data_IF_905148226319
#
_entry.id   IF_905148226319
#
_cell.length_a   1.000
_cell.length_b   1.000
_cell.length_c   1.000
_cell.angle_alpha   90.00
_cell.angle_beta   90.00
_cell.angle_gamma   90.00
#
_symmetry.space_group_name_H-M   'P 1'
#
loop_
_entity.id
_entity.type
_entity.pdbx_description
1 polymer ?
#
# COMPACT_ATOMS: atom_id res chain seq x y z
N UNK A 1 6.04 -7.07 27.26
CA UNK A 1 7.38 -7.83 28.09
C UNK A 1 8.42 -7.26 27.38
N UNK A 2 9.27 -6.75 28.08
CA UNK A 2 10.86 -5.80 27.44
C UNK A 2 11.78 -7.10 28.04
N UNK A 3 11.85 -8.07 26.99
CA UNK A 3 13.29 -9.21 27.17
C UNK A 3 14.65 -8.72 26.34
N UNK A 4 14.58 -7.98 25.53
CA UNK A 4 15.74 -8.27 24.50
C UNK A 4 16.66 -7.03 25.33
N UNK A 5 17.89 -7.70 25.36
CA UNK A 5 19.13 -6.02 25.62
C UNK A 5 19.80 -5.56 24.40
N UNK A 6 19.97 -4.47 24.27
CA UNK A 6 20.98 -3.73 23.97
C UNK A 6 21.56 -4.15 22.79
N UNK A 7 22.75 -5.60 23.70
CA UNK A 7 23.61 -6.51 22.76
C UNK A 7 22.49 -7.49 22.21
N UNK A 8 21.33 -8.02 22.15
CA UNK A 8 20.62 -8.65 21.26
C UNK A 8 20.21 -7.89 20.03
N UNK A 9 19.96 -6.38 20.30
CA UNK A 9 19.53 -5.59 18.83
C UNK A 9 20.72 -5.63 17.93
N UNK A 10 22.00 -5.33 18.25
CA UNK A 10 23.06 -5.08 17.66
C UNK A 10 23.55 -6.28 17.10
N UNK A 11 22.93 -7.19 17.51
CA UNK A 11 23.46 -8.50 17.13
C UNK A 11 21.93 -9.46 16.13
N UNK A 12 21.14 -8.94 16.30
CA UNK A 12 20.03 -8.97 15.60
C UNK A 12 19.70 -8.27 14.39
N UNK A 13 20.05 -7.19 14.53
CA UNK A 13 19.54 -5.90 13.55
C UNK A 13 20.61 -5.48 12.91
N UNK A 14 22.24 -5.72 13.74
CA UNK A 14 23.58 -4.98 13.31
C UNK A 14 22.88 -3.68 13.41
N UNK A 15 22.77 -2.99 13.68
CA UNK A 15 22.71 -1.42 14.72
C UNK A 15 23.74 -0.86 15.39
N UNK A 16 24.31 0.08 15.08
CA UNK A 16 25.33 0.53 16.25
C UNK A 16 24.53 1.49 17.44
N UNK A 17 25.40 0.78 18.24
CA UNK A 17 24.94 1.53 19.86
C UNK A 17 24.17 3.29 19.68
N UNK A 18 25.18 3.75 18.61
CA UNK A 18 24.97 5.06 18.61
C UNK A 18 23.80 5.79 17.93
N UNK A 19 23.54 4.97 16.69
CA UNK A 19 22.34 4.82 15.91
C UNK A 19 20.44 4.51 17.14
N UNK A 20 21.05 3.59 17.77
CA UNK A 20 20.07 3.09 18.91
C UNK A 20 20.01 4.27 19.82
N UNK A 21 20.79 4.70 20.53
CA UNK A 21 20.73 5.66 21.62
C UNK A 21 19.92 6.95 20.37
N UNK A 22 20.47 7.31 19.18
CA UNK A 22 19.61 8.44 18.77
C UNK A 22 17.98 8.14 18.46
N UNK A 23 17.48 6.60 18.35
CA UNK A 23 16.61 6.44 18.06
C UNK A 23 15.94 6.58 19.25
N UNK A 24 16.40 6.46 20.59
CA UNK A 24 15.52 6.60 21.61
C UNK A 24 15.82 8.00 22.13
N UNK A 25 16.47 9.04 21.92
CA UNK A 25 16.89 10.57 21.70
C UNK A 25 15.61 11.30 21.52
N UNK A 26 15.18 10.64 19.89
CA UNK A 26 13.95 10.74 19.46
C UNK A 26 12.41 10.73 19.74
N UNK A 27 12.45 9.52 20.97
CA UNK A 27 11.12 8.95 21.28
C UNK A 27 10.69 7.92 20.15
N UNK A 28 11.55 7.72 19.27
CA UNK A 28 11.04 6.52 18.56
C UNK A 28 10.86 5.27 18.95
N UNK A 29 11.84 5.06 19.96
CA UNK A 29 12.02 3.49 20.88
C UNK A 29 11.76 3.80 22.26
N UNK A 30 11.16 3.48 23.12
CA UNK A 30 10.76 3.97 24.57
C UNK A 30 11.20 2.54 25.38
N UNK A 31 12.20 1.96 25.30
CA UNK A 31 12.89 1.03 25.88
C UNK A 31 12.41 1.10 27.53
N UNK A 32 12.34 -0.21 28.26
CA UNK A 32 12.23 -0.24 29.48
C UNK A 32 13.49 -0.46 30.72
N UNK A 33 13.49 0.61 31.65
CA UNK A 33 14.83 0.12 32.21
C UNK A 33 14.85 -0.61 33.16
N UNK A 34 15.82 -2.05 33.28
CA UNK A 34 15.34 -3.09 34.05
C UNK A 34 16.17 -2.73 35.34
N UNK A 35 16.43 -3.49 36.55
CA UNK A 35 16.78 -3.64 37.68
C UNK A 35 18.68 -2.70 37.87
N UNK A 36 18.90 -2.52 37.06
CA UNK A 36 20.27 -2.29 36.99
C UNK A 36 20.80 -0.95 35.76
N UNK A 37 19.50 -0.28 35.42
CA UNK A 37 19.45 0.89 34.18
C UNK A 37 19.78 0.24 32.74
N UNK A 38 19.63 -1.04 32.89
CA UNK A 38 19.67 -1.93 31.30
C UNK A 38 18.64 -1.19 30.66
N UNK A 39 19.28 -0.79 29.50
CA UNK A 39 18.08 -0.72 28.57
C UNK A 39 17.51 -2.34 27.99
N UNK A 40 15.93 -2.72 28.53
CA UNK A 40 15.26 -3.11 27.82
C UNK A 40 14.10 -3.17 26.74
N UNK A 41 14.59 -4.26 26.03
CA UNK A 41 13.30 -3.21 24.31
C UNK A 41 12.05 -4.59 24.80
N UNK A 42 11.41 -3.89 24.11
CA UNK A 42 9.91 -4.73 23.45
C UNK A 42 10.25 -5.62 22.27
N UNK A 43 9.38 -6.20 22.14
CA UNK A 43 9.33 -7.06 20.54
C UNK A 43 8.86 -5.88 19.25
N UNK A 44 8.12 -4.93 19.88
CA UNK A 44 7.48 -3.62 19.05
C UNK A 44 8.58 -2.89 18.92
N UNK A 45 9.66 -2.55 19.77
CA UNK A 45 10.84 -1.76 19.56
C UNK A 45 11.57 -1.99 18.76
N UNK A 46 11.82 -3.75 18.41
CA UNK A 46 12.65 -4.74 17.63
C UNK A 46 11.97 -4.48 16.24
N UNK A 47 10.72 -4.46 16.31
CA UNK A 47 10.11 -3.91 15.08
C UNK A 47 10.28 -2.39 14.64
N UNK A 48 10.38 -1.79 15.12
CA UNK A 48 10.61 -0.29 15.02
C UNK A 48 12.39 -0.08 14.78
N UNK A 49 13.10 -0.30 15.37
CA UNK A 49 14.19 -1.00 15.20
C UNK A 49 14.67 -1.44 13.67
N UNK A 50 14.36 -2.32 13.32
CA UNK A 50 14.08 -3.30 12.15
C UNK A 50 13.86 -2.00 11.19
N UNK A 51 12.65 -1.81 10.84
CA UNK A 51 12.65 -0.47 10.08
C UNK A 51 13.62 0.83 9.83
N UNK A 52 14.04 0.95 10.96
CA UNK A 52 15.00 2.38 10.89
C UNK A 52 16.16 1.58 10.13
N UNK A 53 16.86 0.35 10.41
CA UNK A 53 17.67 -0.16 9.62
C UNK A 53 17.69 -0.44 8.52
N UNK A 54 16.37 -0.60 7.62
CA UNK A 54 16.25 -0.85 6.48
C UNK A 54 16.27 1.02 5.74
N UNK A 55 16.09 1.94 6.21
CA UNK A 55 15.92 3.56 5.89
C UNK A 55 17.79 3.73 5.71
N UNK A 56 18.88 3.12 6.78
CA UNK A 56 20.04 3.41 6.77
C UNK A 56 20.44 2.89 5.54
N UNK A 57 20.06 1.33 5.53
CA UNK A 57 20.86 0.46 4.18
C UNK A 57 19.92 1.45 3.19
N UNK A 58 18.88 1.74 2.64
CA UNK A 58 18.50 2.52 2.05
C UNK A 58 19.53 3.86 1.26
N UNK A 59 20.40 4.28 1.77
CA UNK A 59 21.33 5.33 2.05
C UNK A 59 21.04 6.50 2.10
N UNK A 60 19.61 6.52 2.84
CA UNK A 60 18.94 7.91 3.87
C UNK A 60 20.26 8.26 4.89
N UNK A 61 20.20 9.67 4.52
CA UNK A 61 21.06 10.28 5.57
C UNK A 61 20.62 10.45 7.05
N UNK A 62 21.38 10.16 8.06
CA UNK A 62 21.10 9.55 9.29
C UNK A 62 20.30 11.61 9.81
N UNK A 63 20.78 12.73 9.25
CA UNK A 63 20.07 13.85 9.77
C UNK A 63 18.51 13.83 8.84
N UNK A 64 18.46 13.27 7.58
CA UNK A 64 16.79 13.16 7.00
C UNK A 64 16.09 12.10 8.00
N UNK A 65 16.69 10.87 7.82
CA UNK A 65 15.87 10.17 8.74
C UNK A 65 15.49 10.39 10.01
N UNK A 66 16.49 11.50 11.36
CA UNK A 66 16.20 11.81 11.93
C UNK A 66 14.98 12.81 11.74
N UNK A 67 14.84 13.86 10.94
CA UNK A 67 13.63 15.19 10.26
C UNK A 67 12.64 14.57 10.62
N UNK A 68 12.44 13.57 9.72
CA UNK A 68 11.84 12.89 9.13
C UNK A 68 11.11 12.22 10.09
N UNK A 69 11.61 11.01 11.09
CA UNK A 69 11.02 10.25 12.02
C UNK A 69 10.32 11.64 12.84
N UNK A 70 11.36 12.88 13.21
CA UNK A 70 10.60 13.76 14.21
C UNK A 70 9.19 14.27 13.49
N UNK A 71 8.82 14.62 12.31
CA UNK A 71 7.81 14.86 11.77
C UNK A 71 6.66 14.13 11.47
N UNK A 72 6.93 12.77 11.32
CA UNK A 72 6.40 11.36 11.87
C UNK A 72 5.31 11.38 13.06
N UNK A 73 6.59 11.57 14.32
CA UNK A 73 5.82 11.80 15.53
C UNK A 73 5.33 12.52 15.99
N UNK A 74 5.54 14.02 15.17
CA UNK A 74 4.60 14.84 15.48
C UNK A 74 3.00 15.03 14.82
N UNK A 75 2.95 14.29 13.69
CA UNK A 75 1.72 14.23 12.96
C UNK A 75 1.02 13.06 13.32
N UNK A 76 1.25 11.96 13.82
CA UNK A 76 0.70 10.62 14.41
C UNK A 76 0.34 10.95 15.67
N UNK A 77 -1.29 10.81 16.18
CA UNK A 77 -1.85 10.05 17.48
C UNK A 77 -0.69 9.52 18.53
N UNK A 78 -0.35 10.22 19.56
CA UNK A 78 0.34 9.15 20.55
C UNK A 78 0.76 8.15 21.11
N UNK A 79 -1.02 7.92 20.46
CA UNK A 79 -1.61 6.49 20.75
C UNK A 79 -1.21 5.36 19.73
N UNK A 80 -1.03 5.67 18.73
CA UNK A 80 -0.73 5.08 17.37
C UNK A 80 0.88 4.31 17.76
N UNK A 81 0.59 2.67 17.70
CA UNK A 81 2.29 2.76 17.63
C UNK A 81 3.07 2.07 16.06
N UNK A 82 3.99 3.08 16.07
CA UNK A 82 4.62 3.28 14.94
C UNK A 82 5.25 1.71 14.20
N UNK A 83 5.38 0.55 15.45
CA UNK A 83 5.26 -0.57 14.63
C UNK A 83 4.02 -1.24 13.90
N UNK A 84 2.91 -0.38 13.83
CA UNK A 84 2.06 -0.82 13.03
C UNK A 84 2.22 -0.63 11.19
N UNK A 85 2.96 0.76 11.23
CA UNK A 85 3.09 1.33 10.13
C UNK A 85 4.07 1.21 9.62
N UNK A 86 3.95 0.58 7.96
CA UNK A 86 5.49 0.16 7.33
C UNK A 86 6.21 1.47 6.98
N UNK A 87 7.09 1.41 7.23
CA UNK A 87 7.78 2.67 7.12
C UNK A 87 8.90 2.24 6.02
N UNK A 88 9.08 2.75 4.74
CA UNK A 88 9.71 2.52 3.99
C UNK A 88 11.46 3.32 3.36
N UNK A 89 11.89 3.52 2.48
CA UNK A 89 12.56 4.43 1.68
C UNK A 89 12.54 4.26 0.63
N UNK A 90 12.18 5.37 -0.29
CA UNK A 90 12.29 5.27 -2.03
C UNK A 90 13.04 6.63 -2.12
N UNK A 91 14.46 6.05 -2.83
CA UNK A 91 15.80 6.70 -2.85
C UNK A 91 15.93 7.50 -1.91
N UNK A 92 16.07 8.69 -1.70
CA UNK A 92 16.53 9.20 -0.41
C UNK A 92 15.55 9.68 0.53
N UNK A 93 14.03 9.57 0.46
CA UNK A 93 13.42 9.78 1.45
C UNK A 93 12.36 8.67 2.19
N UNK A 94 12.14 9.25 3.28
CA UNK A 94 11.13 8.30 4.12
C UNK A 94 9.74 7.92 3.49
N UNK A 95 9.02 7.09 3.27
CA UNK A 95 7.96 6.95 3.19
C UNK A 95 7.02 6.29 4.06
N UNK A 96 5.72 6.35 4.46
CA UNK A 96 4.73 5.62 5.55
C UNK A 96 3.78 5.18 4.60
N UNK A 97 3.48 3.93 4.60
CA UNK A 97 2.50 3.18 4.03
C UNK A 97 1.50 2.54 5.52
N UNK A 98 0.37 3.10 4.83
CA UNK A 98 -0.97 2.78 5.72
C UNK A 98 -1.68 2.37 4.62
N UNK A 99 -2.22 0.31 5.02
CA UNK A 99 -2.83 0.17 4.06
C UNK A 99 -2.41 0.26 2.46
N UNK A 100 -3.25 0.78 1.75
CA UNK A 100 -3.14 1.36 0.48
C UNK A 100 -2.79 3.39 -0.07
N UNK A 101 -2.59 3.56 1.41
CA UNK A 101 -2.18 5.03 1.41
C UNK A 101 -0.29 5.23 1.16
N UNK A 102 0.25 5.53 0.55
CA UNK A 102 1.61 6.03 0.84
C UNK A 102 1.76 7.20 1.35
N UNK A 103 2.68 7.78 1.90
CA UNK A 103 2.81 9.62 1.90
C UNK A 103 3.72 9.75 2.76
N UNK A 104 5.03 10.77 1.77
CA UNK A 104 6.12 11.45 2.38
C UNK A 104 6.11 12.01 3.37
N UNK A 105 6.91 11.90 4.89
CA UNK A 105 6.75 12.13 5.68
C UNK A 105 7.32 13.64 5.93
N UNK A 106 7.89 14.35 4.68
CA UNK A 106 8.83 15.36 4.95
C UNK A 106 7.61 16.98 4.48
N UNK A 107 6.69 16.43 3.33
CA UNK A 107 6.01 17.64 3.05
C UNK A 107 4.59 16.53 2.89
N UNK A 108 4.11 15.80 3.90
CA UNK A 108 2.79 15.07 3.53
C UNK A 108 2.28 14.25 2.26
N UNK A 109 3.21 14.46 1.51
CA UNK A 109 2.69 13.93 0.15
C UNK A 109 2.27 12.49 0.04
N UNK A 110 1.19 12.46 -0.68
CA UNK A 110 0.52 11.55 -0.86
C UNK A 110 1.45 10.73 -2.00
N UNK A 111 1.99 9.47 -2.08
CA UNK A 111 2.75 8.95 -3.39
C UNK A 111 1.96 8.01 -3.83
N UNK A 112 2.03 8.16 -4.98
CA UNK A 112 1.63 6.73 -6.19
C UNK A 112 2.71 5.67 -5.52
N UNK A 113 1.63 4.21 -5.16
CA UNK A 113 2.19 2.82 -5.22
C UNK A 113 2.95 2.52 -6.08
N UNK A 114 3.58 2.83 -7.03
CA UNK A 114 4.33 2.57 -8.53
C UNK A 114 5.60 1.50 -8.28
N UNK A 115 5.38 0.00 -7.96
CA UNK A 115 6.80 -0.70 -7.73
C UNK A 115 7.09 -0.60 -9.34
N UNK A 116 8.37 0.61 -9.32
CA UNK A 116 9.02 0.43 -10.93
C UNK A 116 10.05 -0.64 -10.68
N UNK A 117 10.12 -1.45 -11.30
CA UNK A 117 11.50 -2.48 -11.95
C UNK A 117 12.34 -1.84 -12.96
N UNK A 118 13.35 -1.64 -12.45
CA UNK A 118 14.49 -1.67 -14.06
C UNK A 118 14.71 -2.62 -14.25
N UNK A 119 14.69 -3.37 -15.29
CA UNK A 119 15.11 -4.01 -16.05
C UNK A 119 15.97 -3.92 -17.39
N UNK A 120 17.13 -3.77 -17.51
CA UNK A 120 17.64 -3.85 -19.04
C UNK A 120 17.89 -1.93 -19.22
N UNK A 121 17.87 -1.32 -18.66
CA UNK A 121 17.63 0.16 -18.91
C UNK A 121 16.23 0.49 -19.07
N UNK A 122 15.44 -0.26 -19.18
CA UNK A 122 13.84 -0.10 -19.38
C UNK A 122 12.98 0.09 -17.89
N UNK A 123 12.59 1.63 -17.88
CA UNK A 123 11.55 1.60 -16.47
C UNK A 123 10.43 0.57 -16.75
N UNK A 124 10.08 -0.71 -16.39
CA UNK A 124 8.67 -1.00 -15.98
C UNK A 124 7.99 -0.75 -15.07
N UNK A 125 7.00 -0.34 -15.13
CA UNK A 125 6.08 -0.16 -13.70
C UNK A 125 5.87 -1.29 -13.72
N UNK A 126 5.85 -2.70 -12.44
CA UNK A 126 5.69 -3.70 -12.47
C UNK A 126 4.23 -4.15 -11.69
N UNK A 127 3.15 -4.50 -12.53
CA UNK A 127 1.61 -4.70 -11.90
C UNK A 127 2.14 -5.21 -10.38
N UNK A 128 1.40 -5.08 -9.30
CA UNK A 128 1.68 -5.79 -8.12
C UNK A 128 0.60 -6.43 -7.97
N UNK A 129 1.79 -7.51 -7.85
CA UNK A 129 0.20 -8.92 -7.65
C UNK A 129 -0.04 -9.10 -6.44
N UNK A 130 -1.51 -8.53 -6.42
CA UNK A 130 -1.88 -8.74 -5.68
C UNK A 130 -1.98 -9.89 -4.58
N UNK A 131 -1.26 -10.21 -3.38
CA UNK A 131 -1.06 -11.56 -2.93
C UNK A 131 -2.58 -11.56 -2.45
N UNK A 132 -3.25 -12.77 -3.06
CA UNK A 132 -4.47 -13.21 -3.14
C UNK A 132 -4.42 -13.97 -1.75
N UNK A 133 -4.71 -13.14 -0.07
CA UNK A 133 -4.95 -13.51 0.76
C UNK A 133 -6.45 -14.11 0.69
N UNK A 134 -6.52 -14.97 -0.23
CA UNK A 134 -7.69 -16.48 0.13
C UNK A 134 -8.92 -15.49 0.46
N UNK A 135 -10.06 -16.14 -0.61
CA UNK A 135 -10.46 -17.53 -0.08
C UNK A 135 -11.24 -17.57 -1.55
N UNK A 136 -10.92 -19.03 -1.92
CA UNK A 136 -11.49 -20.20 -2.85
C UNK A 136 -13.38 -20.48 -2.54
N UNK A 137 -13.69 -19.23 -2.47
CA UNK A 137 -15.31 -19.24 -3.14
C UNK A 137 -15.10 -19.86 -4.84
N UNK A 138 -15.34 -20.69 -5.10
CA UNK A 138 -15.50 -21.20 -6.51
C UNK A 138 -16.73 -20.27 -6.71
N UNK A 139 -16.62 -18.98 -6.50
CA UNK A 139 -17.70 -17.87 -6.88
C UNK A 139 -17.15 -17.66 -8.49
N UNK A 140 -18.98 -17.68 -8.91
CA UNK A 140 -18.73 -17.03 -10.92
C UNK A 140 -17.73 -16.48 -11.32
N UNK A 141 -17.22 -16.77 -12.28
CA UNK A 141 -16.28 -15.81 -12.60
C UNK A 141 -16.82 -14.82 -12.92
N UNK A 142 -15.67 -13.64 -12.25
CA UNK A 142 -16.44 -11.95 -12.33
C UNK A 142 -16.32 -11.87 -13.89
N UNK A 143 -17.35 -11.66 -14.35
CA UNK A 143 -17.62 -11.42 -15.36
C UNK A 143 -17.37 -9.64 -15.84
N UNK A 144 -17.24 -8.91 -15.12
CA UNK A 144 -16.81 -7.47 -14.70
C UNK A 144 -15.12 -7.08 -15.05
N UNK A 145 -14.51 -8.29 -14.28
CA UNK A 145 -13.26 -8.31 -14.47
C UNK A 145 -12.66 -9.25 -16.00
N UNK A 146 -13.08 -9.72 -16.12
CA UNK A 146 -13.52 -10.29 -17.59
C UNK A 146 -13.23 -9.79 -18.86
N UNK A 147 -14.30 -8.88 -18.60
CA UNK A 147 -14.54 -7.57 -19.42
C UNK A 147 -13.53 -6.81 -19.26
N UNK A 148 -13.07 -6.27 -18.22
CA UNK A 148 -11.66 -5.24 -18.49
C UNK A 148 -11.04 -6.01 -19.52
N UNK A 149 -10.46 -6.86 -19.09
CA UNK A 149 -9.25 -7.89 -19.67
C UNK A 149 -9.65 -7.90 -21.30
N UNK A 150 -10.69 -8.34 -21.39
CA UNK A 150 -10.75 -8.54 -23.02
C UNK A 150 -11.44 -6.86 -23.99
N UNK A 151 -11.15 -6.00 -23.22
CA UNK A 151 -11.11 -4.72 -23.71
C UNK A 151 -10.12 -4.23 -24.68
N UNK A 152 -9.15 -4.82 -24.81
CA UNK A 152 -8.08 -4.47 -25.29
C UNK A 152 -7.68 -5.24 -26.48
N UNK A 153 -8.20 -6.35 -26.87
CA UNK A 153 -8.28 -7.96 -27.28
C UNK A 153 -9.17 -7.94 -27.93
N UNK A 154 -10.48 -8.57 -27.57
CA UNK A 154 -11.27 -8.93 -28.07
C UNK A 154 -12.61 -7.83 -27.51
N UNK A 155 -13.11 -6.77 -28.14
CA UNK A 155 -14.15 -5.93 -27.67
C UNK A 155 -15.10 -6.60 -27.43
N UNK A 156 -15.46 -7.59 -28.70
CA UNK A 156 -16.88 -8.07 -28.69
C UNK A 156 -16.89 -9.21 -27.50
N UNK A 157 -16.18 -10.15 -27.29
CA UNK A 157 -16.16 -10.66 -25.87
C UNK A 157 -16.23 -9.54 -24.79
N UNK A 158 -15.53 -8.97 -24.93
CA UNK A 158 -15.62 -7.65 -23.88
C UNK A 158 -17.37 -7.42 -23.06
N UNK A 159 -18.43 -6.87 -23.96
CA UNK A 159 -19.24 -6.67 -24.77
C UNK A 159 -20.06 -7.65 -23.80
N UNK A 160 -20.15 -9.25 -24.30
CA UNK A 160 -20.61 -10.09 -23.40
C UNK A 160 -20.17 -10.56 -22.48
N UNK A 161 -18.83 -9.94 -21.81
CA UNK A 161 -18.46 -10.21 -20.65
C UNK A 161 -19.34 -9.02 -19.54
N UNK A 162 -19.59 -7.82 -20.09
CA UNK A 162 -20.18 -6.71 -19.58
C UNK A 162 -21.65 -7.22 -19.16
N UNK A 163 -22.12 -7.58 -20.38
CA UNK A 163 -23.49 -8.08 -20.28
C UNK A 163 -23.78 -9.40 -19.64
N UNK A 164 -23.02 -10.43 -19.13
CA UNK A 164 -23.10 -11.29 -18.13
C UNK A 164 -23.04 -10.54 -16.69
N UNK A 165 -22.06 -9.36 -16.27
CA UNK A 165 -21.55 -8.99 -15.05
C UNK A 165 -22.87 -8.22 -14.82
N UNK A 166 -23.60 -7.90 -15.80
CA UNK A 166 -24.84 -6.89 -15.18
C UNK A 166 -26.19 -7.81 -14.67
N UNK A 167 -26.33 -8.75 -15.24
CA UNK A 167 -26.88 -9.87 -14.89
C UNK A 167 -26.86 -10.72 -13.45
N UNK A 168 -25.60 -10.75 -13.31
CA UNK A 168 -25.18 -11.11 -12.32
C UNK A 168 -25.06 -10.51 -10.82
N UNK A 169 -24.74 -9.26 -11.30
CA UNK A 169 -24.66 -8.16 -10.43
C UNK A 169 -25.53 -7.08 -11.04
N UNK A 170 -26.56 -6.57 -10.93
CA UNK A 170 -27.40 -5.72 -11.77
C UNK A 170 -26.88 -4.26 -10.91
N UNK A 171 -26.11 -4.11 -9.67
CA UNK A 171 -26.03 -2.97 -9.16
C UNK A 171 -24.38 -2.41 -9.38
N UNK A 172 -23.45 -4.03 -9.87
CA UNK A 172 -22.58 -3.13 -10.70
C UNK A 172 -22.72 -2.04 -11.76
N UNK A 173 -22.76 -0.63 -11.39
CA UNK A 173 -22.79 0.26 -12.36
C UNK A 173 -21.26 0.48 -13.00
N UNK A 174 -20.06 -0.14 -12.89
CA UNK A 174 -19.16 -0.02 -13.56
C UNK A 174 -19.12 -1.01 -14.50
N UNK A 175 -19.63 -2.10 -14.64
CA UNK A 175 -20.12 -2.70 -15.85
C UNK A 175 -21.07 -2.44 -16.63
N UNK A 176 -22.43 -1.58 -16.11
CA UNK A 176 -23.32 -0.93 -17.30
C UNK A 176 -22.33 0.43 -18.14
N UNK A 177 -21.23 1.10 -17.24
CA UNK A 177 -20.83 2.47 -17.66
C UNK A 177 -19.84 1.62 -18.85
N UNK A 178 -19.16 0.76 -18.41
CA UNK A 178 -17.76 0.00 -19.79
C UNK A 178 -18.99 -0.77 -20.90
N UNK A 179 -20.09 -1.25 -20.83
CA UNK A 179 -20.69 -1.74 -21.58
C UNK A 179 -21.48 -1.06 -22.65
N UNK A 180 -22.31 0.31 -22.27
CA UNK A 180 -22.82 1.60 -23.10
C UNK A 180 -21.37 2.26 -23.78
N UNK A 181 -20.29 2.24 -23.05
CA UNK A 181 -18.98 2.91 -23.72
C UNK A 181 -18.78 2.04 -25.17
N UNK A 182 -18.55 1.00 -25.00
CA UNK A 182 -18.34 -0.11 -25.78
C UNK A 182 -19.16 -0.14 -27.15
N UNK A 183 -20.55 -0.06 -26.93
CA UNK A 183 -21.77 0.03 -27.96
C UNK A 183 -21.17 1.64 -28.47
N UNK A 184 -21.08 2.85 -27.40
CA UNK A 184 -20.79 3.81 -28.28
C UNK A 184 -19.36 4.27 -29.23
N UNK A 185 -18.42 3.10 -28.88
CA UNK A 185 -17.71 3.08 -29.44
C UNK A 185 -17.64 2.29 -30.96
N UNK A 186 -18.62 1.65 -31.04
CA UNK A 186 -18.99 0.74 -32.38
C UNK A 186 -19.61 1.71 -32.74
N UNK A 187 -20.01 3.08 -32.43
CA UNK A 187 -21.51 3.67 -32.94
C UNK A 187 -22.66 3.65 -33.02
N UNK A 188 -22.83 2.73 -31.85
CA UNK A 188 -24.50 2.08 -31.60
C UNK A 188 -24.81 3.00 -30.55
N UNK A 189 -24.94 4.27 -30.94
CA UNK A 189 -25.23 5.39 -30.06
C UNK A 189 -26.25 4.81 -29.33
N UNK A 190 -27.72 4.31 -29.94
CA UNK A 190 -28.86 4.29 -29.50
C UNK A 190 -29.51 3.30 -28.93
N UNK A 191 -28.58 2.16 -28.80
CA UNK A 191 -28.06 0.92 -27.76
C UNK A 191 -27.85 1.60 -26.51
N UNK A 192 -26.44 1.96 -26.29
CA UNK A 192 -25.73 2.76 -25.43
C UNK A 192 -26.66 3.45 -24.57
N UNK A 193 -27.44 4.32 -25.26
CA UNK A 193 -28.34 5.33 -24.61
C UNK A 193 -29.38 4.42 -23.69
N UNK A 194 -30.16 3.39 -24.16
CA UNK A 194 -30.52 2.68 -23.75
C UNK A 194 -29.88 1.88 -22.14
N UNK A 195 -28.59 1.29 -22.27
CA UNK A 195 -27.80 0.77 -21.88
C UNK A 195 -27.67 1.77 -20.35
N UNK A 196 -27.42 2.98 -20.71
CA UNK A 196 -26.96 4.14 -19.59
C UNK A 196 -28.22 3.97 -18.64
N UNK A 197 -29.21 4.57 -19.58
CA UNK A 197 -31.04 4.64 -18.89
C UNK A 197 -31.34 3.85 -17.95
N UNK A 198 -30.36 2.34 -18.27
CA UNK A 198 -31.06 0.92 -17.75
C UNK A 198 -30.64 1.25 -16.07
N UNK A 199 -28.85 1.75 -16.67
CA UNK A 199 -28.10 1.90 -15.47
C UNK A 199 -28.04 2.70 -14.39
N UNK A 200 -28.87 4.07 -15.23
CA UNK A 200 -29.58 5.02 -14.04
C UNK A 200 -30.67 4.37 -13.06
N UNK A 201 -31.89 3.76 -13.54
CA UNK A 201 -33.07 3.07 -13.26
C UNK A 201 -32.63 1.98 -11.97
N UNK A 202 -31.52 1.15 -12.51
CA UNK A 202 -30.93 0.16 -11.58
C UNK A 202 -29.80 0.72 -10.13
N UNK A 203 -29.11 1.72 -10.38
CA UNK A 203 -28.13 2.07 -9.45
C UNK A 203 -28.67 3.54 -8.58
N UNK A 204 -30.56 3.55 -9.13
CA UNK A 204 -30.74 4.79 -8.06
C UNK A 204 -32.01 4.37 -7.21
N UNK A 205 -32.61 3.27 -7.12
CA UNK A 205 -33.38 2.47 -5.98
C UNK A 205 -32.16 2.42 -4.88
#
# INVERSE_FOLDING_TARGET
MHSYSVRDVERVLQLSRSTIRGLIDVGFVTPARGPRRELRFSFQDLIVLRTARALIQAKVSRRRIRRSLEDLRRHLPQTVPLAGLSICAVGDRVVVRDGNSHWQVDDGQYLLGLDVSVENGVLRVAPRQEESASAVTEEAPDWFERGLELESTDPRAALDAYKRAVRTDPDNTAAWINWGRLLHQEGRTAEAESVYRRALQQCGA
#
